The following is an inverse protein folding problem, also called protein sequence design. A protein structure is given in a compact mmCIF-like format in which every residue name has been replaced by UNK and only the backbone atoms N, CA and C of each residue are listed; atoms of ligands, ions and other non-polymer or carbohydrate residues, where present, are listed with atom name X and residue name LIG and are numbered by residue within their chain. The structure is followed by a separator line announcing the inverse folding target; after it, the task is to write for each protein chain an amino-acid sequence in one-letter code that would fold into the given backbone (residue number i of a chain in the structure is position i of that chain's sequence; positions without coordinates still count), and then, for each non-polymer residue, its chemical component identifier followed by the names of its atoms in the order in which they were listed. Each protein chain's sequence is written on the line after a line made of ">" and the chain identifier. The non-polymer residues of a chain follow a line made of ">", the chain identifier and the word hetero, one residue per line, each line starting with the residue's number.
data_IF_920478956262
#
_entry.id   IF_920478956262
#
_cell.length_a   1.000
_cell.length_b   1.000
_cell.length_c   1.000
_cell.angle_alpha   90.00
_cell.angle_beta   90.00
_cell.angle_gamma   90.00
#
_symmetry.space_group_name_H-M   'P 1'
#
loop_
_entity.id
_entity.type
_entity.pdbx_description
1 polymer ?
#
# COMPACT_ATOMS: atom_id res chain seq x y z
N UNK A 1 49.52 0.88 -38.00
CA UNK A 1 49.17 1.72 -36.91
C UNK A 1 47.68 1.75 -36.21
N UNK A 2 46.96 0.62 -35.77
CA UNK A 2 45.50 0.81 -35.91
C UNK A 2 44.40 1.63 -34.70
N UNK A 3 44.59 3.17 -34.95
CA UNK A 3 44.08 3.97 -34.19
C UNK A 3 42.55 3.72 -33.53
N UNK A 4 42.16 3.09 -34.52
CA UNK A 4 40.53 3.23 -34.62
C UNK A 4 39.94 2.13 -33.12
N UNK A 5 41.21 1.09 -33.40
CA UNK A 5 40.80 -0.18 -32.24
C UNK A 5 41.34 0.19 -31.14
N UNK A 6 42.59 1.21 -31.13
CA UNK A 6 42.97 1.74 -29.58
C UNK A 6 41.98 2.82 -28.78
N UNK A 7 41.27 3.35 -29.92
CA UNK A 7 40.24 4.43 -28.76
C UNK A 7 38.53 3.43 -28.56
N UNK A 8 38.91 2.61 -29.02
CA UNK A 8 37.58 1.55 -29.11
C UNK A 8 37.86 1.02 -27.66
N UNK A 9 38.80 0.30 -27.45
CA UNK A 9 39.81 -0.55 -26.26
C UNK A 9 39.38 0.76 -24.94
N UNK A 10 40.11 1.91 -25.18
CA UNK A 10 39.67 3.22 -24.02
C UNK A 10 39.01 3.29 -23.69
N UNK A 11 37.81 3.40 -24.66
CA UNK A 11 36.20 3.70 -24.36
C UNK A 11 35.73 2.66 -23.73
N UNK A 12 36.02 1.55 -23.74
CA UNK A 12 35.33 0.46 -22.97
C UNK A 12 36.29 0.30 -21.41
N UNK A 13 37.24 0.31 -21.59
CA UNK A 13 38.18 0.57 -20.08
C UNK A 13 37.66 1.72 -19.60
N UNK A 14 37.10 2.71 -19.95
CA UNK A 14 36.59 3.83 -19.37
C UNK A 14 35.18 3.16 -18.77
N UNK A 15 34.54 2.76 -19.38
CA UNK A 15 33.23 2.38 -18.98
C UNK A 15 33.08 1.22 -18.23
N UNK A 16 33.98 0.59 -18.13
CA UNK A 16 34.54 -0.73 -17.07
C UNK A 16 34.48 -0.10 -15.68
N UNK A 17 35.41 0.78 -15.89
CA UNK A 17 36.01 1.41 -14.58
C UNK A 17 35.06 1.95 -14.26
N UNK A 18 34.03 3.26 -14.92
CA UNK A 18 32.67 3.56 -14.20
C UNK A 18 31.94 2.98 -13.35
N UNK A 19 31.78 1.43 -14.14
CA UNK A 19 30.48 0.77 -13.43
C UNK A 19 31.25 -0.19 -12.29
N UNK A 20 32.01 0.00 -12.49
CA UNK A 20 33.14 -0.65 -11.50
C UNK A 20 33.23 0.11 -9.97
N UNK A 21 33.43 1.49 -9.99
CA UNK A 21 33.11 2.89 -9.18
C UNK A 21 31.78 2.84 -8.64
N UNK A 22 30.84 3.11 -9.65
CA UNK A 22 29.57 3.24 -9.07
C UNK A 22 28.80 1.97 -8.08
N UNK A 23 29.22 0.41 -8.93
CA UNK A 23 29.08 -0.45 -8.25
C UNK A 23 29.72 -0.51 -6.83
N UNK A 24 31.12 0.10 -6.33
CA UNK A 24 31.84 0.26 -4.87
C UNK A 24 31.14 1.06 -4.40
N UNK A 25 31.06 2.11 -4.75
CA UNK A 25 29.70 3.03 -3.74
C UNK A 25 28.82 2.94 -3.47
N UNK A 26 27.52 2.16 -4.26
CA UNK A 26 26.82 1.62 -4.13
C UNK A 26 26.71 0.71 -3.09
N UNK A 27 27.66 -0.63 -3.23
CA UNK A 27 28.10 -1.56 -2.61
C UNK A 27 28.83 -1.14 -0.72
N UNK A 28 29.10 -0.07 -0.71
CA UNK A 28 29.66 0.61 0.27
C UNK A 28 28.27 1.62 1.17
N UNK A 29 27.24 2.01 0.76
CA UNK A 29 26.30 2.85 1.13
C UNK A 29 25.22 1.56 1.76
N UNK A 30 25.50 0.53 1.12
CA UNK A 30 24.67 -1.05 1.38
C UNK A 30 25.20 -1.51 2.66
N UNK A 31 26.60 -1.83 3.19
CA UNK A 31 27.29 -2.10 3.60
C UNK A 31 27.05 -1.15 5.33
N UNK A 32 26.87 0.18 5.01
CA UNK A 32 26.74 0.91 6.21
C UNK A 32 25.46 0.65 6.89
N UNK A 33 24.54 0.37 5.72
CA UNK A 33 22.72 0.63 6.06
C UNK A 33 23.11 -1.17 6.49
N UNK A 34 24.05 -2.09 6.30
CA UNK A 34 23.40 -3.54 7.30
C UNK A 34 22.83 -4.28 5.91
N UNK A 35 22.52 -3.53 5.04
CA UNK A 35 22.13 -4.39 3.90
C UNK A 35 22.61 -5.48 2.67
N UNK A 36 22.45 -6.00 2.33
CA UNK A 36 23.27 -7.12 0.82
C UNK A 36 22.56 -7.01 0.29
N UNK A 37 22.92 -7.21 -1.49
CA UNK A 37 22.42 -7.03 -2.66
C UNK A 37 21.19 -7.96 -2.86
N UNK A 38 21.64 -9.45 -2.01
CA UNK A 38 20.83 -10.43 -2.47
C UNK A 38 19.84 -10.24 -1.76
N UNK A 39 19.52 -9.88 -0.73
CA UNK A 39 18.41 -9.41 0.09
C UNK A 39 17.29 -7.92 -0.45
N UNK A 40 18.01 -7.51 -0.72
CA UNK A 40 17.11 -6.29 -1.42
C UNK A 40 16.43 -6.83 -2.89
N UNK A 41 17.75 -7.51 -3.82
CA UNK A 41 16.52 -8.34 -5.20
C UNK A 41 15.84 -9.47 -4.74
N UNK A 42 16.14 -10.21 -3.56
CA UNK A 42 14.99 -10.95 -3.36
C UNK A 42 13.78 -10.02 -2.45
N UNK A 43 13.53 -9.67 -2.03
CA UNK A 43 12.92 -8.46 -1.31
C UNK A 43 12.04 -7.50 -2.22
N UNK A 44 12.54 -7.05 -3.14
CA UNK A 44 12.52 -6.44 -4.77
C UNK A 44 11.16 -7.61 -5.65
N UNK A 45 11.86 -8.71 -5.37
CA UNK A 45 10.78 -9.49 -6.48
C UNK A 45 9.36 -9.71 -6.45
N UNK A 46 8.85 -9.70 -4.97
CA UNK A 46 7.78 -9.72 -5.22
C UNK A 46 6.55 -8.52 -4.67
N UNK A 47 6.95 -7.40 -4.65
CA UNK A 47 6.32 -6.34 -4.89
C UNK A 47 5.07 -5.85 -5.65
N UNK A 48 3.81 -5.98 -5.07
CA UNK A 48 2.90 -5.91 -5.48
C UNK A 48 1.98 -4.35 -5.65
N UNK A 49 0.94 -4.05 -6.64
CA UNK A 49 0.33 -2.64 -6.29
C UNK A 49 -0.50 -2.78 -5.36
N UNK A 50 -0.89 -1.75 -4.47
CA UNK A 50 -1.90 -1.51 -3.56
C UNK A 50 -3.56 -1.86 -4.56
N UNK A 51 -4.88 -2.43 -4.23
CA UNK A 51 -6.03 -2.39 -5.13
C UNK A 51 -6.68 -1.09 -4.62
N UNK A 52 -6.49 -0.07 -3.20
CA UNK A 52 -7.19 0.67 -3.10
C UNK A 52 -6.33 1.93 -3.53
N UNK A 53 -4.59 1.81 -3.92
CA UNK A 53 -4.31 2.94 -4.15
C UNK A 53 -3.29 2.74 -5.46
N UNK A 54 -3.28 2.99 -6.72
CA UNK A 54 -1.83 2.50 -7.47
C UNK A 54 -0.66 2.66 -7.10
N UNK A 55 -0.54 3.61 -6.94
CA UNK A 55 0.36 4.32 -6.49
C UNK A 55 1.40 3.87 -5.35
N UNK A 56 0.84 3.12 -4.22
CA UNK A 56 1.64 2.50 -3.82
C UNK A 56 2.15 1.06 -3.87
N UNK A 57 3.25 0.83 -3.79
CA UNK A 57 4.26 -0.55 -4.08
C UNK A 57 4.11 -0.93 -2.93
N UNK A 58 3.89 -2.27 -1.97
CA UNK A 58 4.81 -2.84 -1.30
C UNK A 58 4.78 -4.45 -1.30
N UNK A 59 5.81 -5.14 -1.18
CA UNK A 59 5.92 -6.59 -0.59
C UNK A 59 4.49 -7.56 -0.49
N UNK A 60 4.49 -8.36 -1.03
CA UNK A 60 3.02 -9.43 -1.26
C UNK A 60 2.72 -9.66 0.29
N UNK A 61 3.69 -10.35 1.14
CA UNK A 61 3.94 -11.25 2.44
C UNK A 61 3.21 -9.47 3.32
N UNK A 62 3.49 -8.04 3.49
CA UNK A 62 2.74 -7.02 3.62
C UNK A 62 1.62 -6.58 3.43
N UNK A 63 1.14 -7.02 2.02
CA UNK A 63 -0.08 -6.42 1.50
C UNK A 63 -1.33 -6.60 2.35
N UNK A 64 -1.75 -7.37 3.03
CA UNK A 64 -2.98 -7.71 4.24
C UNK A 64 -2.73 -6.34 4.93
N UNK A 65 -1.61 -6.21 5.90
CA UNK A 65 -1.20 -5.08 6.71
C UNK A 65 -1.64 -3.87 6.07
N UNK A 66 -0.71 -3.67 5.13
CA UNK A 66 -1.10 -2.60 4.40
C UNK A 66 -2.65 -2.21 3.97
N UNK A 67 -3.23 -3.10 3.52
CA UNK A 67 -4.57 -2.48 3.28
C UNK A 67 -5.27 -2.13 4.48
N UNK A 68 -5.51 -3.02 5.86
CA UNK A 68 -5.68 -2.32 6.89
C UNK A 68 -5.73 -1.02 7.48
N UNK A 69 -4.51 -0.31 6.87
CA UNK A 69 -4.23 0.70 6.92
C UNK A 69 -4.72 1.71 5.93
N UNK A 70 -4.51 1.26 5.01
CA UNK A 70 -4.50 2.07 3.68
C UNK A 70 -6.32 2.69 3.66
N UNK A 71 -7.14 1.52 3.88
CA UNK A 71 -8.65 1.49 4.17
C UNK A 71 -8.99 2.55 5.18
N UNK A 72 -8.19 2.51 6.31
CA UNK A 72 -8.00 3.57 7.57
C UNK A 72 -7.87 5.07 7.27
N UNK A 73 -6.66 4.96 6.08
CA UNK A 73 -6.50 6.42 6.23
C UNK A 73 -7.26 6.85 4.46
N UNK A 74 -7.64 6.13 3.56
CA UNK A 74 -8.65 7.12 2.83
C UNK A 74 -10.01 7.37 3.36
N UNK A 75 -10.53 6.67 4.82
CA UNK A 75 -11.21 7.22 5.39
C UNK A 75 -11.08 8.38 6.49
N UNK A 76 -9.79 8.95 6.03
CA UNK A 76 -9.62 9.87 7.13
C UNK A 76 -8.89 9.58 8.49
N UNK A 77 -8.65 8.61 8.89
CA UNK A 77 -7.95 8.34 9.98
C UNK A 77 -6.60 8.09 9.88
N UNK A 78 -6.04 8.76 10.94
CA UNK A 78 -4.54 8.59 10.89
C UNK A 78 -4.32 7.06 11.47
N UNK A 79 -2.53 6.92 11.74
CA UNK A 79 -1.95 5.75 11.68
C UNK A 79 -1.85 5.14 13.26
N UNK A 80 -2.11 6.61 14.04
CA UNK A 80 -1.66 6.30 15.23
C UNK A 80 -3.16 6.36 16.35
N UNK A 81 -3.92 6.21 15.36
CA UNK A 81 -5.38 6.66 16.18
C UNK A 81 -5.71 5.05 16.53
N UNK A 82 -5.90 5.04 18.23
CA UNK A 82 -6.46 3.66 18.81
C UNK A 82 -8.05 4.09 18.91
N UNK A 83 -8.45 2.87 18.35
CA UNK A 83 -9.78 2.71 18.12
C UNK A 83 -10.36 2.10 19.80
N UNK A 84 -11.28 2.60 20.36
CA UNK A 84 -11.99 2.18 21.18
C UNK A 84 -12.62 0.83 21.26
N UNK A 85 -12.40 0.13 22.05
CA UNK A 85 -13.20 -1.28 21.89
C UNK A 85 -14.75 -1.31 22.42
N UNK A 86 -15.29 -1.92 21.08
CA UNK A 86 -16.56 -2.08 21.08
C UNK A 86 -16.80 -2.32 22.80
N UNK A 87 -18.00 -1.82 22.87
CA UNK A 87 -18.29 -1.78 24.40
C UNK A 87 -19.09 -2.72 24.79
N UNK A 88 -18.63 -3.57 26.09
CA UNK A 88 -19.02 -4.73 26.42
C UNK A 88 -20.20 -4.65 27.25
N UNK A 89 -21.17 -3.47 26.99
CA UNK A 89 -22.71 -3.08 27.78
C UNK A 89 -23.50 -4.67 27.64
N UNK A 90 -23.78 -5.30 28.02
CA UNK A 90 -25.00 -6.23 28.12
C UNK A 90 -26.28 -5.62 28.35
N UNK A 91 -25.96 -4.54 28.82
CA UNK A 91 -27.40 -4.02 29.30
C UNK A 91 -27.50 -2.43 27.58
N UNK A 92 -28.81 -2.25 27.32
CA UNK A 92 -29.00 -1.86 26.04
C UNK A 92 -28.49 -0.38 25.67
N UNK A 93 -28.38 0.06 24.52
CA UNK A 93 -27.52 1.42 25.04
C UNK A 93 -28.09 2.59 25.70
N UNK A 94 -26.86 2.88 26.43
CA UNK A 94 -27.63 3.91 27.07
C UNK A 94 -27.67 5.50 26.50
N UNK A 95 -27.57 5.78 25.08
CA UNK A 95 -28.18 6.71 24.36
C UNK A 95 -28.51 6.22 23.25
N UNK A 96 -29.66 6.32 22.54
CA UNK A 96 -30.62 6.16 21.47
C UNK A 96 -30.36 7.00 20.64
N UNK A 97 -29.88 7.62 19.54
CA UNK A 97 -30.07 8.46 18.57
C UNK A 97 -31.31 8.13 17.68
N UNK A 98 -32.63 8.96 17.67
CA UNK A 98 -33.85 8.83 16.94
C UNK A 98 -33.05 8.55 15.54
N UNK A 99 -33.86 7.87 14.79
CA UNK A 99 -33.55 7.17 14.01
C UNK A 99 -33.55 8.33 12.27
N UNK A 100 -34.43 8.88 12.63
CA UNK A 100 -34.38 10.32 12.07
C UNK A 100 -33.11 11.13 11.80
N UNK A 101 -33.10 11.13 13.26
CA UNK A 101 -31.56 12.34 13.30
C UNK A 101 -30.25 11.87 12.98
N UNK A 102 -30.15 10.11 13.51
CA UNK A 102 -29.27 9.66 12.72
C UNK A 102 -28.85 9.53 11.01
N UNK A 103 -30.18 9.33 10.14
CA UNK A 103 -30.42 9.75 8.91
C UNK A 103 -29.65 10.62 8.20
N UNK A 104 -30.34 12.05 8.91
CA UNK A 104 -29.61 12.91 8.65
C UNK A 104 -28.41 13.63 8.77
N UNK A 105 -28.13 12.83 10.11
CA UNK A 105 -26.32 13.19 10.12
C UNK A 105 -25.74 12.28 9.00
N UNK A 106 -25.82 10.70 8.66
CA UNK A 106 -25.63 10.24 7.91
C UNK A 106 -25.58 10.55 6.19
N UNK A 107 -26.76 11.41 5.99
CA UNK A 107 -26.91 12.43 5.12
C UNK A 107 -26.53 13.29 4.45
N UNK A 108 -25.74 14.14 5.75
CA UNK A 108 -24.68 14.90 5.67
C UNK A 108 -23.24 14.76 4.86
N UNK A 109 -22.88 14.79 3.29
CA UNK A 109 -21.91 14.77 2.52
C UNK A 109 -20.96 15.62 3.87
N UNK A 110 -19.77 15.22 3.84
CA UNK A 110 -18.61 15.14 4.39
C UNK A 110 -18.32 16.33 3.19
N UNK A 111 -18.89 17.94 3.32
CA UNK A 111 -17.63 18.41 1.99
C UNK A 111 -16.55 19.01 2.81
N UNK A 112 -15.80 17.79 2.76
CA UNK A 112 -13.92 18.20 2.07
C UNK A 112 -14.39 17.62 0.71
N UNK A 113 -13.77 19.08 0.12
CA UNK A 113 -13.60 19.32 -1.40
C UNK A 113 -12.97 17.97 -2.11
N UNK A 114 -12.88 17.71 -3.27
CA UNK A 114 -11.67 17.07 -4.43
C UNK A 114 -11.28 15.80 -4.07
N UNK A 115 -12.01 14.68 -4.39
CA UNK A 115 -11.80 14.26 -5.61
C UNK A 115 -11.71 12.50 -5.27
N UNK A 116 -12.76 12.70 -6.82
CA UNK A 116 -12.55 11.11 -7.71
C UNK A 116 -13.74 9.84 -7.11
N UNK A 117 -14.79 10.13 -7.85
CA UNK A 117 -15.77 9.05 -8.18
C UNK A 117 -15.80 7.36 -7.90
N UNK A 118 -14.76 7.23 -7.09
CA UNK A 118 -15.08 5.75 -6.34
C UNK A 118 -16.04 5.80 -5.20
N UNK A 119 -16.54 6.66 -4.75
CA UNK A 119 -17.56 6.81 -3.41
C UNK A 119 -18.45 5.84 -3.75
N UNK A 120 -18.98 5.92 -4.56
CA UNK A 120 -20.20 5.29 -4.97
C UNK A 120 -19.97 3.80 -5.06
N UNK A 121 -18.87 3.11 -5.77
CA UNK A 121 -18.80 1.69 -5.47
C UNK A 121 -18.83 0.87 -4.40
N UNK A 122 -17.61 1.62 -3.02
CA UNK A 122 -17.48 1.17 -1.78
C UNK A 122 -19.37 1.06 -0.94
N UNK A 123 -20.25 2.26 -1.36
CA UNK A 123 -21.82 2.19 -0.69
C UNK A 123 -22.41 0.94 -1.07
N UNK A 124 -22.23 0.04 -2.58
CA UNK A 124 -23.17 -1.00 -2.89
C UNK A 124 -22.56 -2.11 -2.76
N UNK A 125 -21.34 -2.28 -2.98
CA UNK A 125 -20.74 -3.26 -2.02
C UNK A 125 -20.54 -4.49 -0.67
N UNK A 126 -20.79 -2.94 0.24
CA UNK A 126 -21.03 -3.27 1.40
C UNK A 126 -22.23 -3.85 2.02
N UNK A 127 -22.96 -3.54 1.64
CA UNK A 127 -24.92 -3.80 1.39
C UNK A 127 -24.75 -5.20 1.00
N UNK A 128 -23.99 -5.83 0.08
CA UNK A 128 -23.95 -7.20 -0.45
C UNK A 128 -23.69 -8.02 0.65
N UNK A 129 -22.16 -7.48 1.32
CA UNK A 129 -21.38 -8.41 2.36
C UNK A 129 -22.13 -8.36 3.44
N UNK A 130 -23.22 -7.69 3.85
CA UNK A 130 -23.51 -8.11 5.33
C UNK A 130 -24.81 -9.39 5.43
N UNK A 131 -25.43 -9.42 3.73
CA UNK A 131 -26.62 -10.10 3.86
C UNK A 131 -25.80 -12.06 3.82
N UNK A 132 -25.21 -11.98 3.86
CA UNK A 132 -24.41 -13.40 3.30
C UNK A 132 -23.29 -14.10 4.26
N UNK A 133 -23.19 -14.95 4.97
CA UNK A 133 -22.30 -15.71 6.02
C UNK A 133 -21.15 -16.00 5.39
N UNK A 134 -19.90 -15.22 6.22
CA UNK A 134 -19.15 -15.01 5.81
C UNK A 134 -18.04 -16.57 5.85
N UNK A 135 -17.75 -16.33 4.53
CA UNK A 135 -16.15 -17.29 4.14
C UNK A 135 -15.78 -16.90 3.38
N UNK A 136 -14.44 -16.17 3.71
CA UNK A 136 -13.63 -15.17 2.82
C UNK A 136 -12.31 -16.14 2.21
N UNK A 137 -12.73 -17.22 2.39
CA UNK A 137 -11.86 -18.39 1.84
C UNK A 137 -11.66 -18.78 0.25
N UNK A 138 -12.58 -17.96 -0.71
CA UNK A 138 -12.90 -18.50 -1.92
C UNK A 138 -13.00 -17.66 -2.98
N UNK A 139 -12.74 -16.21 -2.79
CA UNK A 139 -13.32 -14.96 -4.10
C UNK A 139 -12.09 -14.73 -4.79
N UNK A 140 -10.89 -15.35 -4.30
CA UNK A 140 -9.51 -14.46 -5.42
C UNK A 140 -8.89 -16.25 -5.76
N UNK A 141 -9.37 -17.41 -6.18
CA UNK A 141 -8.93 -18.57 -6.63
C UNK A 141 -8.29 -18.37 -7.85
N UNK A 142 -8.41 -16.83 -8.58
CA UNK A 142 -7.97 -17.07 -10.35
C UNK A 142 -7.76 -15.47 -10.13
N UNK A 143 -6.60 -15.05 -10.10
CA UNK A 143 -5.33 -14.23 -10.52
C UNK A 143 -4.19 -14.41 -10.29
#
# INVERSE_FOLDING_TARGET
>A
MDYLGDERRKQLSELEDFIKKSTDQLNSVLDTLGWTRDVLLREGADMVPCPLNPEHRMPQRSLKRHLEKCSLHQEGYRSDEEFLSASEFSSGPSVVIDQHNLNQILKRPTTMADSDDFGKFIYYHFIEAALLPYDFRNYYAHF
#
